data_IF_741994345694
#
_entry.id   IF_741994345694
#
_cell.length_a   1.000
_cell.length_b   1.000
_cell.length_c   1.000
_cell.angle_alpha   90.00
_cell.angle_beta   90.00
_cell.angle_gamma   90.00
#
_symmetry.space_group_name_H-M   'P 1'
#
loop_
_entity.id
_entity.type
_entity.pdbx_description
1 polymer ?
#
# COMPACT_ATOMS: atom_id res chain seq x y z
N UNK A 1 68.29 -6.04 20.83
CA UNK A 1 67.08 -4.77 20.66
C UNK A 1 65.95 -5.90 19.93
N UNK A 2 64.07 -5.23 20.66
CA UNK A 2 62.89 -6.31 19.93
C UNK A 2 62.72 -5.41 18.67
N UNK A 3 62.30 -6.07 17.90
CA UNK A 3 61.40 -5.85 17.12
C UNK A 3 60.27 -7.01 16.94
N UNK A 4 58.92 -6.48 17.67
CA UNK A 4 58.09 -7.26 17.43
C UNK A 4 57.09 -6.47 16.21
N UNK A 5 56.87 -7.35 15.20
CA UNK A 5 55.83 -7.74 14.05
C UNK A 5 54.56 -8.07 14.25
N UNK A 6 54.11 -6.63 14.43
CA UNK A 6 52.45 -6.63 14.57
C UNK A 6 52.24 -6.50 13.31
N UNK A 7 51.40 -8.12 12.77
CA UNK A 7 50.75 -7.73 11.89
C UNK A 7 49.01 -7.31 11.96
N UNK A 8 48.89 -6.19 11.74
CA UNK A 8 47.66 -5.03 11.96
C UNK A 8 46.44 -6.11 10.88
N UNK A 9 45.97 -7.00 11.23
CA UNK A 9 44.49 -7.60 10.38
C UNK A 9 43.76 -6.31 10.32
N UNK A 10 43.85 -5.26 9.38
CA UNK A 10 42.74 -4.76 9.19
C UNK A 10 41.48 -5.22 8.66
N UNK A 11 40.34 -4.99 9.39
CA UNK A 11 39.09 -5.98 9.08
C UNK A 11 38.26 -4.72 8.38
N UNK A 12 38.44 -4.16 6.97
CA UNK A 12 37.59 -3.42 6.54
C UNK A 12 35.88 -4.15 6.43
N UNK A 13 35.56 -3.84 7.69
CA UNK A 13 33.98 -4.30 7.93
C UNK A 13 33.10 -3.36 6.41
N UNK A 14 32.96 -3.84 5.62
CA UNK A 14 32.08 -3.12 4.79
C UNK A 14 30.53 -3.32 5.16
N UNK A 15 30.52 -2.08 5.86
CA UNK A 15 28.87 -2.01 6.25
C UNK A 15 28.23 -1.63 4.73
N UNK A 16 27.87 -2.95 4.30
CA UNK A 16 26.87 -2.24 2.71
C UNK A 16 25.66 -2.16 3.91
N UNK A 17 25.56 -0.87 3.34
CA UNK A 17 23.80 -0.28 3.92
C UNK A 17 22.47 -0.50 3.38
N UNK A 18 22.16 -1.90 3.52
CA UNK A 18 21.01 -2.21 2.69
C UNK A 18 20.23 -0.93 3.42
N UNK A 19 20.25 -0.10 2.77
CA UNK A 19 19.18 0.70 2.65
C UNK A 19 17.92 0.71 2.21
N UNK A 20 17.03 -0.29 3.50
CA UNK A 20 16.10 -0.55 3.42
C UNK A 20 15.04 0.74 3.24
N UNK A 21 15.12 1.31 1.93
CA UNK A 21 13.96 2.44 1.33
C UNK A 21 12.60 1.84 1.79
N UNK A 22 12.43 1.36 3.01
CA UNK A 22 10.66 0.91 3.26
C UNK A 22 9.63 1.32 2.61
N UNK A 23 9.25 1.06 1.85
CA UNK A 23 7.59 1.55 1.76
C UNK A 23 6.61 0.78 3.11
N UNK A 24 7.08 0.79 3.78
CA UNK A 24 6.11 0.83 4.97
C UNK A 24 5.52 1.51 5.57
N UNK A 25 4.45 1.13 5.90
CA UNK A 25 3.62 2.71 6.67
C UNK A 25 3.81 3.06 8.06
N UNK A 26 4.38 3.95 7.81
CA UNK A 26 4.83 4.01 9.43
C UNK A 26 3.55 5.02 10.17
N UNK A 27 3.52 4.62 11.91
CA UNK A 27 2.19 4.36 13.20
C UNK A 27 1.75 6.62 12.72
N UNK A 28 2.82 7.34 12.06
CA UNK A 28 2.32 8.64 12.16
C UNK A 28 1.61 8.85 10.61
N UNK A 29 1.42 8.19 9.60
CA UNK A 29 1.00 7.98 8.58
C UNK A 29 -0.43 6.97 8.77
N UNK A 30 -1.00 6.62 9.54
CA UNK A 30 -2.10 6.71 10.12
C UNK A 30 -3.26 7.21 9.87
N UNK A 31 -4.02 7.10 9.00
CA UNK A 31 -5.81 8.08 8.98
C UNK A 31 -6.46 8.18 9.81
N UNK A 32 -6.48 7.46 10.57
CA UNK A 32 -7.63 7.40 11.91
C UNK A 32 -8.51 6.00 11.18
N UNK A 33 -9.09 6.04 9.78
CA UNK A 33 -9.98 4.66 9.54
C UNK A 33 -9.87 3.20 10.78
N UNK A 34 -9.09 2.58 10.51
CA UNK A 34 -9.06 1.46 11.59
C UNK A 34 -9.56 1.96 12.90
N UNK A 35 -10.33 0.86 13.75
CA UNK A 35 -10.16 1.00 14.84
C UNK A 35 -9.18 1.38 15.87
N UNK A 36 -8.49 0.19 15.78
CA UNK A 36 -7.12 0.04 16.52
C UNK A 36 -5.86 -0.37 15.69
N UNK A 37 -4.97 0.80 15.84
CA UNK A 37 -3.33 0.56 14.83
C UNK A 37 -2.82 -0.27 15.57
N UNK A 38 -2.90 -0.68 17.35
CA UNK A 38 -2.05 -1.04 17.88
C UNK A 38 -1.30 -2.78 17.49
N UNK A 39 -2.79 -3.17 17.02
CA UNK A 39 -2.62 -4.97 17.12
C UNK A 39 -1.39 -4.97 15.37
N UNK A 40 -1.57 -3.97 14.60
CA UNK A 40 -0.51 -4.34 13.30
C UNK A 40 0.76 -4.53 13.52
N UNK A 41 0.98 -5.36 12.48
CA UNK A 41 2.42 -5.75 12.76
C UNK A 41 2.89 -5.60 10.98
N UNK A 42 4.34 -5.73 11.32
CA UNK A 42 5.12 -5.38 9.70
C UNK A 42 5.12 -7.06 9.53
N UNK A 43 4.30 -6.82 8.16
CA UNK A 43 4.39 -8.78 7.28
C UNK A 43 4.86 -8.53 5.99
N UNK A 44 4.96 -9.38 5.15
CA UNK A 44 4.84 -9.07 3.44
C UNK A 44 3.84 -9.45 2.78
N UNK A 45 3.43 -8.96 1.89
CA UNK A 45 2.21 -9.31 1.20
C UNK A 45 2.82 -10.59 0.43
N UNK A 46 1.54 -11.08 -0.12
CA UNK A 46 1.96 -12.35 -1.39
C UNK A 46 2.70 -12.39 -2.28
N UNK A 47 2.47 -10.69 -2.78
CA UNK A 47 3.05 -10.82 -3.62
C UNK A 47 4.55 -10.11 -3.68
N UNK A 48 4.68 -9.92 -2.03
CA UNK A 48 6.50 -9.40 -2.14
C UNK A 48 6.39 -8.67 -1.32
N UNK A 49 5.59 -7.17 -1.40
CA UNK A 49 5.67 -6.30 -0.77
C UNK A 49 5.38 -5.94 0.81
N UNK A 50 5.76 -5.04 1.42
CA UNK A 50 6.09 -4.91 2.90
C UNK A 50 3.71 -4.04 2.60
N UNK A 51 3.67 -4.94 4.40
CA UNK A 51 2.40 -4.20 4.69
C UNK A 51 2.29 -4.73 6.26
N UNK A 52 1.79 -3.05 6.82
CA UNK A 52 1.56 -3.74 7.97
C UNK A 52 -0.13 -4.15 8.41
N UNK A 53 -0.04 -5.07 9.19
CA UNK A 53 -1.38 -5.95 8.97
C UNK A 53 -1.09 -6.56 10.35
N UNK A 54 -3.05 -7.07 10.64
CA UNK A 54 -3.43 -7.80 12.41
C UNK A 54 -4.59 -8.85 10.96
N UNK A 55 -4.16 -10.24 11.60
CA UNK A 55 -5.37 -10.97 11.83
C UNK A 55 -5.65 -11.87 13.07
N UNK A 56 -6.86 -11.68 13.54
CA UNK A 56 -7.34 -12.46 14.16
C UNK A 56 -6.44 -14.19 14.66
N UNK A 57 -5.62 -14.29 15.55
CA UNK A 57 -5.33 -15.47 16.27
C UNK A 57 -6.16 -16.57 16.28
N UNK A 58 -7.43 -16.25 16.63
CA UNK A 58 -8.80 -17.67 16.55
C UNK A 58 -9.65 -16.88 15.37
N UNK A 59 -9.28 -16.65 13.89
CA UNK A 59 -9.78 -16.72 13.10
C UNK A 59 -9.81 -17.90 12.59
N UNK A 60 -11.37 -18.74 12.36
CA UNK A 60 -11.49 -19.79 11.42
C UNK A 60 -12.50 -19.50 10.09
N UNK A 61 -11.43 -19.49 9.20
CA UNK A 61 -11.50 -18.90 7.90
C UNK A 61 -12.70 -19.72 6.94
N UNK A 62 -12.86 -21.26 7.42
CA UNK A 62 -13.77 -22.00 7.10
C UNK A 62 -15.14 -21.75 7.23
N UNK A 63 -15.56 -20.97 7.93
CA UNK A 63 -17.07 -20.39 8.90
C UNK A 63 -17.58 -19.77 7.77
N UNK A 64 -17.21 -18.83 6.83
CA UNK A 64 -17.19 -18.03 6.09
C UNK A 64 -17.65 -18.60 4.85
N UNK A 65 -18.47 -18.34 3.79
CA UNK A 65 -19.39 -18.94 2.75
C UNK A 65 -19.42 -17.20 1.68
N UNK A 66 -19.21 -16.25 2.42
CA UNK A 66 -19.25 -15.20 1.13
C UNK A 66 -18.14 -13.86 1.46
N UNK A 67 -18.41 -12.84 0.72
CA UNK A 67 -17.90 -11.84 0.47
C UNK A 67 -18.67 -10.85 0.34
N UNK A 68 -19.30 -9.48 1.25
CA UNK A 68 -19.52 -8.48 0.61
C UNK A 68 -18.74 -7.36 0.95
N UNK A 69 -18.46 -6.32 -0.45
CA UNK A 69 -17.42 -5.38 -0.27
C UNK A 69 -18.21 -3.92 -0.15
N UNK A 70 -18.18 -3.40 0.91
CA UNK A 70 -18.90 -1.87 1.24
C UNK A 70 -17.53 -1.23 -0.12
N UNK A 71 -18.66 0.12 -0.40
CA UNK A 71 -18.25 0.81 -1.54
C UNK A 71 -16.90 1.53 -0.39
N UNK A 72 -15.76 2.13 -0.92
CA UNK A 72 -14.38 2.32 -1.27
C UNK A 72 -14.56 3.79 -0.75
N UNK A 73 -14.23 4.00 0.46
CA UNK A 73 -14.16 5.69 1.23
C UNK A 73 -12.92 6.25 1.05
N UNK A 74 -13.10 7.32 0.99
CA UNK A 74 -11.88 8.30 0.97
C UNK A 74 -12.13 9.16 2.04
N UNK A 75 -10.79 8.53 3.01
CA UNK A 75 -10.43 8.34 4.46
C UNK A 75 -9.20 9.41 4.86
N UNK A 76 -8.85 10.55 5.50
CA UNK A 76 -10.17 11.58 5.77
C UNK A 76 -10.88 12.27 4.44
N UNK A 77 -11.81 12.70 4.65
CA UNK A 77 -12.13 13.46 3.03
C UNK A 77 -10.87 14.37 2.66
N UNK A 78 -10.48 13.97 1.48
CA UNK A 78 -9.78 14.82 0.68
C UNK A 78 -10.23 16.06 0.07
N UNK A 79 -9.49 16.85 0.12
CA UNK A 79 -9.69 18.36 -0.85
C UNK A 79 -9.28 17.95 -1.90
N UNK A 80 -9.77 17.92 -2.75
CA UNK A 80 -9.63 18.13 -4.45
C UNK A 80 -8.83 19.18 -5.01
N UNK A 81 -8.07 19.25 -5.86
CA UNK A 81 -7.25 19.97 -6.60
C UNK A 81 -6.94 19.98 -8.06
N UNK A 82 -6.60 21.19 -8.95
CA UNK A 82 -6.54 20.97 -9.92
C UNK A 82 -5.82 19.52 -10.56
N UNK A 83 -4.67 19.22 -10.12
CA UNK A 83 -3.62 18.22 -10.02
C UNK A 83 -4.15 16.67 -9.85
N UNK A 84 -5.09 16.39 -9.04
CA UNK A 84 -5.98 15.54 -8.53
C UNK A 84 -7.67 16.31 -8.08
N UNK A 85 -8.36 16.24 -8.57
CA UNK A 85 -9.75 16.07 -8.59
C UNK A 85 -10.56 15.43 -8.52
N UNK A 86 -11.63 16.13 -8.09
CA UNK A 86 -12.44 14.84 -7.63
C UNK A 86 -13.16 13.50 -8.28
N UNK A 87 -12.90 13.89 -9.64
CA UNK A 87 -13.18 12.85 -10.79
C UNK A 87 -12.22 11.56 -10.62
N UNK A 88 -11.01 12.01 -10.04
CA UNK A 88 -9.88 11.36 -10.56
C UNK A 88 -9.69 9.93 -8.83
N UNK A 89 -9.86 10.96 -7.66
CA UNK A 89 -10.33 10.09 -6.77
C UNK A 89 -11.73 9.17 -6.58
N UNK A 90 -12.55 9.39 -7.24
CA UNK A 90 -13.97 9.03 -6.83
C UNK A 90 -13.44 7.43 -8.51
N UNK A 91 -12.87 7.87 -9.22
CA UNK A 91 -12.48 6.57 -10.10
C UNK A 91 -11.23 5.63 -9.91
N UNK A 92 -10.64 6.35 -8.98
CA UNK A 92 -9.74 5.24 -7.76
C UNK A 92 -11.09 4.47 -7.31
N UNK A 93 -11.45 4.83 -5.97
CA UNK A 93 -12.16 4.17 -5.26
C UNK A 93 -13.08 3.02 -6.07
N UNK A 94 -13.79 3.63 -6.99
CA UNK A 94 -14.94 2.90 -8.35
C UNK A 94 -14.22 1.48 -8.78
N UNK A 95 -12.39 2.10 -9.10
CA UNK A 95 -12.12 1.11 -9.36
C UNK A 95 -11.54 0.20 -8.65
N UNK A 96 -11.13 0.64 -7.06
CA UNK A 96 -10.95 -0.26 -6.20
C UNK A 96 -11.77 -1.64 -5.77
N UNK A 97 -13.35 -1.03 -5.78
CA UNK A 97 -14.34 -1.83 -5.51
C UNK A 97 -14.27 -2.90 -6.69
N UNK A 98 -14.22 -2.47 -7.48
CA UNK A 98 -13.98 -3.14 -9.11
C UNK A 98 -13.56 -4.66 -8.70
N UNK A 99 -11.79 -3.79 -8.45
CA UNK A 99 -10.72 -4.83 -8.49
C UNK A 99 -11.35 -5.88 -7.24
N UNK A 100 -11.85 -5.11 -6.26
CA UNK A 100 -11.83 -6.16 -5.05
C UNK A 100 -12.65 -7.11 -5.11
N UNK A 101 -13.67 -7.01 -5.64
CA UNK A 101 -14.88 -7.19 -5.99
C UNK A 101 -14.45 -8.73 -6.98
N UNK A 102 -13.71 -8.54 -7.85
CA UNK A 102 -12.97 -9.40 -9.08
C UNK A 102 -12.53 -10.21 -8.65
N UNK A 103 -11.26 -9.84 -7.78
CA UNK A 103 -10.36 -10.87 -6.68
C UNK A 103 -11.25 -11.80 -6.37
N UNK A 104 -12.15 -11.41 -5.29
CA UNK A 104 -13.00 -11.86 -3.86
C UNK A 104 -13.57 -12.84 -5.04
N UNK A 105 -14.42 -12.61 -5.76
CA UNK A 105 -15.64 -13.31 -6.26
C UNK A 105 -14.69 -14.42 -7.11
N UNK A 106 -13.33 -14.54 -6.81
CA UNK A 106 -12.71 -16.01 -7.64
C UNK A 106 -12.59 -17.01 -6.80
N UNK A 107 -12.52 -16.20 -5.06
CA UNK A 107 -12.55 -17.39 -4.12
C UNK A 107 -13.90 -17.46 -3.23
N UNK A 108 -14.74 -17.21 -3.30
CA UNK A 108 -16.33 -17.25 -2.63
C UNK A 108 -17.40 -16.24 -3.18
N UNK A 109 -18.37 -16.17 -3.20
CA UNK A 109 -19.71 -15.68 -4.10
C UNK A 109 -19.28 -14.00 -3.61
N UNK A 110 -19.90 -13.42 -4.09
CA UNK A 110 -19.88 -11.96 -3.68
C UNK A 110 -22.03 -11.59 -2.97
N UNK A 111 -21.64 -11.71 -1.75
CA UNK A 111 -23.08 -11.49 -1.58
C UNK A 111 -23.75 -9.67 -1.73
N UNK A 112 -24.92 -9.18 -1.20
CA UNK A 112 -25.51 -8.24 -1.78
C UNK A 112 -25.72 -7.52 -0.68
N UNK A 113 -25.40 -7.79 0.48
CA UNK A 113 -25.97 -7.34 2.11
C UNK A 113 -25.06 -8.42 2.71
N UNK A 114 -24.63 -8.25 4.00
CA UNK A 114 -24.09 -8.51 5.00
C UNK A 114 -24.88 -9.69 5.71
N UNK A 115 -24.32 -10.93 6.01
CA UNK A 115 -25.32 -11.74 6.84
C UNK A 115 -24.36 -12.98 7.12
N UNK A 116 -25.09 -13.89 7.27
CA UNK A 116 -24.57 -15.20 8.47
C UNK A 116 -23.40 -15.82 7.53
N UNK A 117 -22.35 -15.89 7.94
CA UNK A 117 -21.33 -16.57 6.99
C UNK A 117 -20.40 -15.36 5.85
N UNK A 118 -20.63 -14.19 6.41
CA UNK A 118 -20.46 -13.35 5.36
C UNK A 118 -19.31 -12.74 6.12
N UNK A 119 -18.07 -12.31 5.27
CA UNK A 119 -16.88 -11.21 5.50
C UNK A 119 -17.61 -10.11 4.51
N UNK A 120 -17.77 -8.85 5.81
CA UNK A 120 -17.32 -7.48 5.13
C UNK A 120 -16.19 -7.15 5.10
N UNK A 121 -15.62 -6.46 4.11
CA UNK A 121 -14.39 -6.16 3.48
C UNK A 121 -15.52 -4.53 3.35
N UNK A 122 -14.04 -4.11 4.43
CA UNK A 122 -14.27 -2.70 4.16
C UNK A 122 -13.21 -1.41 4.55
N UNK A 123 -13.36 -1.00 2.89
CA UNK A 123 -11.94 -0.55 2.32
C UNK A 123 -11.61 1.36 2.17
N UNK A 124 -10.74 1.58 2.55
CA UNK A 124 -10.57 3.01 2.07
C UNK A 124 -9.61 3.30 1.62
N UNK A 125 -9.84 4.63 0.48
CA UNK A 125 -8.52 5.06 0.02
C UNK A 125 -7.74 6.09 0.60
N UNK A 126 -7.35 6.36 1.93
CA UNK A 126 -6.38 6.80 2.83
C UNK A 126 -5.57 8.07 2.30
N UNK A 127 -5.26 7.86 1.28
CA UNK A 127 -4.07 8.66 0.84
C UNK A 127 -3.82 8.52 -0.78
N UNK A 128 -3.81 9.91 -1.33
CA UNK A 128 -3.66 10.01 -3.08
C UNK A 128 -3.03 11.16 -2.86
N UNK A 129 -1.29 11.34 -3.51
CA UNK A 129 -0.51 12.41 -3.83
C UNK A 129 0.23 12.64 -4.93
N UNK A 130 1.20 12.91 -5.48
CA UNK A 130 1.77 13.25 -6.66
C UNK A 130 2.67 14.38 -5.82
N UNK A 131 4.16 13.88 -5.73
CA UNK A 131 4.95 14.87 -5.27
C UNK A 131 6.09 14.49 -6.35
N UNK A 132 7.17 15.69 -6.65
CA UNK A 132 8.58 16.02 -7.54
C UNK A 132 9.32 14.66 -7.02
N UNK A 133 9.41 13.92 -8.55
CA UNK A 133 10.89 12.62 -8.19
C UNK A 133 11.89 12.92 -7.76
N UNK A 134 12.47 12.41 -6.77
CA UNK A 134 14.03 12.46 -5.90
C UNK A 134 14.80 12.50 -7.30
N UNK A 135 16.28 12.72 -6.27
CA UNK A 135 17.42 12.89 -7.57
C UNK A 135 17.83 11.32 -7.90
N UNK A 136 17.92 11.04 -9.18
CA UNK A 136 18.35 9.53 -9.17
C UNK A 136 19.93 9.80 -8.72
N UNK A 137 20.95 8.78 -8.55
CA UNK A 137 21.75 8.44 -7.94
C UNK A 137 23.26 8.94 -9.00
N UNK A 138 22.87 8.79 -10.42
CA UNK A 138 23.47 9.50 -11.23
C UNK A 138 23.14 11.29 -11.31
N UNK A 139 22.42 11.55 -10.69
CA UNK A 139 21.85 13.00 -11.28
C UNK A 139 22.90 13.85 -10.02
N UNK A 140 23.78 13.17 -8.81
CA UNK A 140 24.55 14.02 -8.22
C UNK A 140 25.74 14.43 -9.20
N UNK A 141 26.27 14.11 -9.99
CA UNK A 141 26.90 14.32 -11.05
C UNK A 141 26.89 16.21 -11.61
N UNK A 142 27.43 16.82 -11.08
CA UNK A 142 27.05 18.48 -10.74
C UNK A 142 26.13 18.99 -11.97
N UNK A 143 26.63 18.51 -13.31
CA UNK A 143 25.86 19.05 -14.42
C UNK A 143 24.40 17.94 -14.67
N UNK A 144 24.68 17.16 -14.19
CA UNK A 144 22.72 16.14 -14.17
C UNK A 144 21.99 17.08 -12.84
N UNK A 145 22.97 17.30 -11.61
CA UNK A 145 22.19 18.20 -10.56
C UNK A 145 21.80 19.63 -10.82
N UNK A 146 22.53 20.41 -11.80
CA UNK A 146 21.69 21.28 -11.98
C UNK A 146 21.14 21.40 -12.98
N UNK A 147 20.72 20.45 -14.39
CA UNK A 147 19.60 20.24 -14.82
C UNK A 147 18.77 19.51 -14.40
N UNK A 148 18.79 18.80 -13.10
CA UNK A 148 17.83 18.16 -12.38
C UNK A 148 17.22 19.59 -11.71
N UNK A 149 17.72 20.80 -10.65
CA UNK A 149 17.56 21.10 -10.01
C UNK A 149 16.99 22.32 -10.89
N UNK A 150 16.98 22.30 -12.12
CA UNK A 150 16.41 23.31 -13.29
C UNK A 150 14.88 22.90 -13.26
N UNK A 151 14.89 21.84 -13.74
CA UNK A 151 13.73 20.83 -13.79
C UNK A 151 12.51 20.30 -12.83
N UNK A 152 12.98 20.53 -11.67
CA UNK A 152 12.72 20.43 -10.51
C UNK A 152 12.05 22.11 -10.09
N UNK A 153 12.42 23.09 -10.43
CA UNK A 153 12.44 24.45 -10.02
C UNK A 153 11.18 24.47 -11.34
N UNK A 154 11.34 24.20 -12.25
CA UNK A 154 10.29 24.33 -13.35
C UNK A 154 9.43 23.63 -13.80
N UNK A 155 9.19 22.59 -12.81
CA UNK A 155 8.21 21.51 -13.01
C UNK A 155 7.83 20.65 -13.63
N UNK A 156 9.07 20.57 -14.90
CA UNK A 156 9.23 19.67 -16.06
C UNK A 156 9.42 18.31 -15.48
N UNK A 157 10.24 18.34 -14.48
CA UNK A 157 10.46 17.28 -13.76
C UNK A 157 9.34 15.51 -13.39
N UNK A 158 9.41 14.63 -13.41
CA UNK A 158 8.44 13.70 -13.11
C UNK A 158 7.92 13.66 -12.15
N UNK A 159 6.13 13.35 -11.72
CA UNK A 159 6.24 13.21 -10.26
C UNK A 159 5.96 11.75 -9.72
N UNK A 160 6.03 11.30 -8.92
CA UNK A 160 5.91 10.26 -8.02
C UNK A 160 4.46 10.46 -7.61
N UNK A 161 3.45 9.06 -7.92
CA UNK A 161 2.57 9.19 -6.75
C UNK A 161 2.01 8.10 -5.88
N UNK A 162 1.68 8.39 -4.86
CA UNK A 162 1.53 7.41 -3.89
C UNK A 162 0.45 7.45 -3.63
N UNK A 163 -0.38 6.42 -3.45
CA UNK A 163 -1.47 5.67 -3.12
C UNK A 163 -1.54 5.26 -1.88
N UNK A 164 -2.28 5.30 -0.55
CA UNK A 164 -2.18 4.54 0.44
C UNK A 164 -3.66 4.10 0.68
N UNK A 165 -3.98 2.80 1.35
CA UNK A 165 -5.44 2.25 1.85
C UNK A 165 -5.14 1.60 2.91
N UNK A 166 -6.40 1.69 3.73
CA UNK A 166 -6.51 0.81 4.69
C UNK A 166 -7.74 -0.15 4.60
N UNK A 167 -7.88 -0.96 5.04
CA UNK A 167 -8.83 -1.76 5.00
C UNK A 167 -9.21 -3.18 6.07
N UNK A 168 -10.58 -3.05 6.63
CA UNK A 168 -11.04 -4.14 7.60
C UNK A 168 -11.59 -4.89 7.30
N UNK A 169 -11.30 -6.13 7.61
CA UNK A 169 -12.27 -7.76 7.44
C UNK A 169 -12.97 -7.69 8.49
N UNK A 170 -14.28 -7.63 8.59
CA UNK A 170 -15.44 -8.10 9.12
C UNK A 170 -16.29 -8.76 9.40
N UNK A 171 -16.46 -9.59 10.98
CA UNK A 171 -17.87 -10.31 10.78
C UNK A 171 -18.87 -10.02 10.84
N UNK A 172 -19.55 -10.36 9.83
CA UNK A 172 -20.88 -10.03 9.19
C UNK A 172 -22.25 -9.95 10.55
N UNK A 173 -21.83 -10.99 11.44
CA UNK A 173 -22.63 -11.71 12.28
C UNK A 173 -22.80 -10.41 13.44
N UNK A 174 -21.20 -10.82 14.48
CA UNK A 174 -20.73 -10.24 15.13
C UNK A 174 -19.92 -9.06 15.28
N UNK A 175 -19.81 -8.34 14.37
CA UNK A 175 -19.21 -6.78 13.98
C UNK A 175 -17.76 -6.82 14.30
N UNK A 176 -17.10 -7.88 14.67
CA UNK A 176 -15.68 -8.38 15.13
C UNK A 176 -15.05 -7.72 13.79
N UNK A 177 -13.92 -7.14 13.58
CA UNK A 177 -12.84 -7.13 12.95
C UNK A 177 -11.94 -8.36 13.51
N UNK A 178 -11.90 -8.93 12.00
CA UNK A 178 -11.34 -10.15 12.34
C UNK A 178 -10.04 -10.41 11.45
N UNK A 179 -9.66 -8.92 11.05
CA UNK A 179 -8.55 -8.97 9.91
C UNK A 179 -8.83 -7.53 9.92
N UNK A 180 -7.45 -6.81 9.46
CA UNK A 180 -6.97 -5.38 8.62
C UNK A 180 -5.74 -4.88 8.36
N UNK A 181 -5.34 -4.02 7.38
CA UNK A 181 -4.37 -3.91 7.20
C UNK A 181 -4.04 -2.68 6.29
N UNK A 182 -2.83 -2.15 6.52
CA UNK A 182 -2.38 -0.51 6.13
C UNK A 182 -1.30 -0.64 5.20
N UNK A 183 -1.47 0.02 3.95
CA UNK A 183 -0.78 -0.06 3.06
C UNK A 183 -0.37 1.46 2.12
N UNK A 184 0.90 1.35 1.74
CA UNK A 184 1.29 2.63 0.60
C UNK A 184 2.01 1.55 -0.71
N UNK A 185 1.61 2.35 -1.60
CA UNK A 185 2.06 1.85 -2.80
C UNK A 185 2.27 3.33 -4.43
N UNK A 186 3.10 2.74 -4.89
CA UNK A 186 3.06 3.65 -5.92
C UNK A 186 2.40 3.59 -7.01
N UNK A 187 2.28 4.21 -7.54
CA UNK A 187 0.50 4.60 -8.62
C UNK A 187 1.89 5.04 -10.05
N UNK A 188 1.22 5.19 -11.35
CA UNK A 188 2.32 5.36 -12.03
C UNK A 188 2.52 7.03 -12.14
N UNK A 189 3.96 6.88 -12.64
CA UNK A 189 4.21 8.07 -12.76
C UNK A 189 3.74 9.64 -13.90
N UNK A 190 3.77 10.12 -13.39
CA UNK A 190 3.04 11.69 -14.06
C UNK A 190 4.81 12.25 -14.91
N UNK A 191 4.59 12.53 -16.04
CA UNK A 191 5.48 13.50 -16.47
C UNK A 191 5.96 14.55 -16.57
N UNK A 192 5.09 15.50 -15.14
CA UNK A 192 5.50 16.75 -15.15
C UNK A 192 4.33 17.09 -13.91
N UNK A 193 5.12 18.50 -13.64
CA UNK A 193 3.94 19.13 -12.50
C UNK A 193 2.46 19.39 -13.03
N UNK A 194 2.23 19.58 -14.24
CA UNK A 194 1.24 20.08 -14.67
C UNK A 194 0.14 19.29 -15.10
N UNK A 195 0.46 17.90 -15.08
CA UNK A 195 -0.23 16.66 -15.69
C UNK A 195 -1.27 16.27 -14.78
N UNK A 196 -2.66 16.44 -14.95
CA UNK A 196 -3.44 16.00 -14.53
C UNK A 196 -3.28 14.21 -14.12
N UNK A 197 -3.57 14.07 -12.96
CA UNK A 197 -3.22 12.41 -12.36
C UNK A 197 -4.74 12.25 -12.93
N UNK A 198 -4.85 10.66 -13.37
CA UNK A 198 -6.03 10.24 -13.88
C UNK A 198 -6.25 8.85 -13.24
N UNK A 199 -7.13 8.48 -13.08
CA UNK A 199 -7.60 7.38 -11.99
C UNK A 199 -6.69 6.15 -12.54
N UNK A 200 -6.61 5.95 -13.78
CA UNK A 200 -6.22 4.92 -14.88
C UNK A 200 -4.16 4.81 -13.77
N UNK A 201 -3.72 6.00 -13.23
CA UNK A 201 -2.10 5.81 -12.85
C UNK A 201 -2.32 5.27 -11.56
N UNK A 202 -3.26 4.52 -10.92
CA UNK A 202 -3.99 4.02 -9.90
C UNK A 202 -3.90 2.30 -9.96
N UNK A 203 -4.73 2.16 -11.33
CA UNK A 203 -4.53 0.97 -11.64
C UNK A 203 -4.19 -0.59 -10.86
N UNK A 204 -2.51 0.16 -11.90
CA UNK A 204 -1.47 -1.20 -11.64
C UNK A 204 -1.58 -1.73 -9.54
N UNK A 205 -1.37 -0.70 -8.79
CA UNK A 205 -1.36 -0.60 -7.28
C UNK A 205 -2.67 -1.33 -7.00
N UNK A 206 -3.55 -0.80 -7.57
CA UNK A 206 -4.93 -1.53 -6.63
C UNK A 206 -5.32 -2.65 -7.44
N UNK A 207 -5.09 -3.32 -8.75
CA UNK A 207 -5.00 -4.68 -8.70
C UNK A 207 -3.71 -5.84 -8.12
N UNK A 208 -2.86 -4.79 -7.63
CA UNK A 208 -1.96 -5.50 -7.08
C UNK A 208 -3.08 -5.97 -5.02
N UNK A 209 -3.37 -5.09 -5.03
CA UNK A 209 -3.68 -5.41 -3.53
C UNK A 209 -4.59 -5.98 -3.67
N UNK A 210 -5.83 -6.03 -4.20
CA UNK A 210 -6.80 -7.24 -4.65
C UNK A 210 -6.40 -8.59 -4.57
N UNK A 211 -5.59 -8.21 -5.89
CA UNK A 211 -5.02 -10.09 -5.43
C UNK A 211 -3.73 -10.54 -5.05
N UNK A 212 -3.17 -9.42 -3.70
CA UNK A 212 -2.94 -10.16 -2.26
C UNK A 212 -4.39 -10.40 -1.73
N UNK A 213 -5.33 -9.69 -1.53
CA UNK A 213 -6.31 -10.01 -0.90
C UNK A 213 -6.83 -11.20 -1.22
N UNK A 214 -7.07 -11.59 -2.36
CA UNK A 214 -7.44 -13.12 -2.54
C UNK A 214 -6.79 -13.79 -2.39
N UNK A 215 -4.88 -13.58 -2.34
CA UNK A 215 -4.11 -14.88 -2.43
C UNK A 215 -4.01 -14.55 -0.91
N UNK A 216 -3.99 -14.01 0.15
CA UNK A 216 -3.96 -13.96 1.61
C UNK A 216 -5.66 -14.71 1.76
N UNK A 217 -6.28 -14.93 1.70
CA UNK A 217 -7.69 -16.33 1.49
C UNK A 217 -7.16 -17.20 1.28
N UNK A 218 -6.72 -17.58 -0.20
CA UNK A 218 -6.30 -18.97 -0.04
C UNK A 218 -5.24 -19.50 0.71
N UNK A 219 -4.38 -18.76 1.22
CA UNK A 219 -3.15 -19.24 2.02
C UNK A 219 -3.87 -19.69 3.18
N UNK A 220 -4.81 -18.78 3.77
CA UNK A 220 -5.67 -18.72 5.16
C UNK A 220 -6.58 -20.12 5.00
N UNK A 221 -7.36 -20.40 3.56
CA UNK A 221 -7.19 -21.55 3.74
C UNK A 221 -6.72 -23.15 3.66
N UNK A 222 -5.44 -22.69 3.14
CA UNK A 222 -4.58 -24.20 2.80
C UNK A 222 -4.60 -24.16 4.42
N UNK A 223 -3.68 -23.37 5.09
CA UNK A 223 -3.93 -23.87 6.58
C UNK A 223 -4.69 -24.09 7.62
N UNK A 224 -5.70 -24.20 7.36
CA UNK A 224 -6.85 -24.79 7.64
C UNK A 224 -7.84 -25.93 7.54
N UNK A 225 -6.78 -26.45 6.55
CA UNK A 225 -7.57 -28.03 6.18
C UNK A 225 -6.20 -28.92 7.53
#
# INVERSE_FOLDING_TARGET
MRLAFLASTLCIASLTLVGCSSNLTQPDEYSGFLKDYSRLKEAESPTGAPVMRWIDPQLDINKYTSFYVEPSQLYPKPQPTEKIPQSTLQGITNYYDTALKRELGKSLPLATSPGPGTIVVRPAITGVSSKTKGLRPYEVIPIALVAAGVSAATGIRDQDTTIATEVAFIDAQTNKVIAQGVRKGAGQQLDNSSQVMQASDAKKVLDSWASDVHQYYMQMKAKAK
#
